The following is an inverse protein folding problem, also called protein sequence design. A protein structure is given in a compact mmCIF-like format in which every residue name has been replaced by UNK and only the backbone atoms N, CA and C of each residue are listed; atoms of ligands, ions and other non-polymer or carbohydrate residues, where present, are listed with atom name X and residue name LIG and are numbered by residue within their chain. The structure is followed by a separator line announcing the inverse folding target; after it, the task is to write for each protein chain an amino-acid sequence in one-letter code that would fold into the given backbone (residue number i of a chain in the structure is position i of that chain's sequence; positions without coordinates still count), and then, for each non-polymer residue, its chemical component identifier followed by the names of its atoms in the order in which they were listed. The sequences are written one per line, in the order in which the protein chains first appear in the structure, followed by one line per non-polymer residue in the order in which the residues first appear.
data_IF_986080489203
#
_entry.id   IF_986080489203
#
_cell.length_a   1.000
_cell.length_b   1.000
_cell.length_c   1.000
_cell.angle_alpha   90.00
_cell.angle_beta   90.00
_cell.angle_gamma   90.00
#
_symmetry.space_group_name_H-M   'P 1'
#
loop_
_entity.id
_entity.type
_entity.pdbx_description
1 polymer ?
#
# COMPACT_ATOMS: atom_id res chain seq x y z
N UNK A 1 -36.21 37.13 -12.96
CA UNK A 1 -34.56 37.81 -13.42
C UNK A 1 -33.69 37.42 -12.35
N UNK A 2 -34.29 37.89 -10.99
CA UNK A 2 -33.77 37.73 -9.96
C UNK A 2 -33.66 36.30 -9.11
N UNK A 3 -34.69 35.73 -9.43
CA UNK A 3 -34.05 34.16 -8.60
C UNK A 3 -33.20 33.44 -9.63
N UNK A 4 -33.02 33.66 -11.05
CA UNK A 4 -31.59 32.82 -12.00
C UNK A 4 -30.35 33.80 -11.36
N UNK A 5 -30.17 34.26 -10.84
CA UNK A 5 -29.22 35.10 -10.59
C UNK A 5 -28.90 34.69 -9.57
N UNK A 6 -29.46 35.01 -8.09
CA UNK A 6 -29.84 34.19 -7.01
C UNK A 6 -29.32 32.62 -6.89
N UNK A 7 -29.60 31.71 -7.71
CA UNK A 7 -29.44 30.63 -8.20
C UNK A 7 -28.14 30.46 -8.95
N UNK A 8 -27.64 31.23 -9.46
CA UNK A 8 -26.19 31.23 -9.73
C UNK A 8 -25.29 31.89 -9.20
N UNK A 9 -25.41 32.91 -8.19
CA UNK A 9 -24.66 32.93 -7.05
C UNK A 9 -24.32 31.89 -5.98
N UNK A 10 -25.62 31.38 -5.86
CA UNK A 10 -25.52 29.89 -4.68
C UNK A 10 -24.52 29.08 -5.24
N UNK A 11 -25.01 28.55 -6.44
CA UNK A 11 -24.19 27.35 -7.30
C UNK A 11 -22.80 27.75 -7.42
N UNK A 12 -22.07 29.17 -7.96
CA UNK A 12 -21.13 29.97 -7.60
C UNK A 12 -20.36 29.73 -6.31
N UNK A 13 -20.78 30.25 -5.52
CA UNK A 13 -20.14 30.02 -3.59
C UNK A 13 -20.31 28.38 -3.49
N UNK A 14 -20.54 27.58 -4.00
CA UNK A 14 -21.14 26.30 -4.01
C UNK A 14 -19.92 25.74 -4.50
N UNK A 15 -19.46 25.92 -5.68
CA UNK A 15 -18.40 25.19 -5.83
C UNK A 15 -16.96 25.70 -5.87
N UNK A 16 -17.36 27.27 -5.60
CA UNK A 16 -15.89 27.68 -5.04
C UNK A 16 -15.56 27.24 -3.48
N UNK A 17 -16.31 27.07 -2.81
CA UNK A 17 -16.16 26.90 -1.43
C UNK A 17 -15.86 25.41 -1.82
N UNK A 18 -16.26 24.35 -2.45
CA UNK A 18 -15.42 22.94 -2.68
C UNK A 18 -14.66 22.85 -3.43
N UNK A 19 -14.55 23.64 -4.24
CA UNK A 19 -12.96 24.07 -4.76
C UNK A 19 -11.68 24.28 -3.85
N UNK A 20 -11.75 25.34 -3.09
CA UNK A 20 -11.62 25.33 -1.73
C UNK A 20 -10.75 24.74 -0.87
N UNK A 21 -12.22 23.76 -0.63
CA UNK A 21 -11.64 22.62 0.59
C UNK A 21 -10.41 21.57 -0.35
N UNK A 22 -11.22 21.17 -1.47
CA UNK A 22 -9.95 20.20 -2.12
C UNK A 22 -8.64 20.47 -2.24
N UNK A 23 -8.77 22.07 -2.59
CA UNK A 23 -7.34 22.90 -2.85
C UNK A 23 -6.76 22.67 -1.34
N UNK A 24 -7.58 22.92 -0.10
CA UNK A 24 -6.95 23.08 1.33
C UNK A 24 -6.50 21.48 1.58
N UNK A 25 -7.38 20.21 1.37
CA UNK A 25 -6.64 19.04 1.36
C UNK A 25 -5.92 18.76 0.59
N UNK A 26 -5.48 19.10 -0.13
CA UNK A 26 -4.40 18.44 -1.13
C UNK A 26 -3.08 19.20 -0.82
N UNK A 27 -3.06 20.71 -0.16
CA UNK A 27 -1.81 21.45 -0.08
C UNK A 27 -1.51 21.44 1.86
N UNK A 28 -2.96 20.45 2.68
CA UNK A 28 -2.02 20.33 3.61
C UNK A 28 -1.71 19.67 4.19
N UNK A 29 -0.30 19.49 4.95
CA UNK A 29 0.50 18.67 5.40
C UNK A 29 -0.04 17.78 6.96
N UNK A 30 -0.49 16.35 6.44
CA UNK A 30 -0.57 15.58 7.19
C UNK A 30 0.69 14.63 8.01
N UNK A 31 1.06 15.25 9.28
CA UNK A 31 1.78 14.64 9.70
C UNK A 31 2.25 12.82 10.00
N UNK A 32 1.03 12.34 10.11
CA UNK A 32 1.45 10.64 10.05
C UNK A 32 1.58 10.06 8.10
N UNK A 33 1.39 10.95 7.53
CA UNK A 33 2.23 11.01 6.09
C UNK A 33 3.61 11.27 5.63
N UNK A 34 4.46 12.02 6.58
CA UNK A 34 5.86 12.21 6.80
C UNK A 34 6.47 11.05 7.64
N UNK A 35 6.02 9.88 7.71
CA UNK A 35 6.55 9.12 8.66
C UNK A 35 7.49 8.61 8.22
N UNK A 36 8.20 8.27 6.87
CA UNK A 36 9.38 7.03 5.92
C UNK A 36 10.43 7.56 6.74
N UNK A 37 10.48 9.01 6.57
CA UNK A 37 11.95 9.56 7.13
C UNK A 37 12.41 9.67 8.51
N UNK A 38 11.18 9.70 9.71
CA UNK A 38 11.70 9.48 11.03
C UNK A 38 11.44 7.68 11.03
N UNK A 39 10.31 7.23 10.79
CA UNK A 39 10.75 5.58 11.29
C UNK A 39 11.31 4.57 10.61
N UNK A 40 11.79 4.66 9.57
CA UNK A 40 12.69 3.96 8.49
C UNK A 40 14.11 4.00 9.49
N UNK A 41 14.66 5.30 9.57
CA UNK A 41 15.76 5.11 10.55
C UNK A 41 15.81 4.67 11.53
N UNK A 42 15.03 4.79 12.17
CA UNK A 42 14.90 4.49 13.38
C UNK A 42 14.91 2.70 13.84
N UNK A 43 13.97 2.06 12.73
CA UNK A 43 14.02 1.08 12.29
C UNK A 43 15.35 -0.02 11.74
N UNK A 44 16.13 0.41 11.31
CA UNK A 44 17.22 0.29 10.44
C UNK A 44 17.99 0.15 11.79
N UNK A 45 18.09 1.39 12.11
CA UNK A 45 18.99 1.23 13.71
C UNK A 45 19.15 -0.20 14.97
N UNK A 46 17.49 -0.14 14.95
CA UNK A 46 17.42 -1.18 15.84
C UNK A 46 17.71 -2.39 15.13
N UNK A 47 17.38 -2.98 14.21
CA UNK A 47 17.42 -4.06 13.29
C UNK A 47 19.26 -4.17 12.61
N UNK A 48 19.47 -5.40 13.93
CA UNK A 48 20.72 -5.67 13.49
C UNK A 48 21.00 -6.23 12.37
N UNK A 49 20.17 -7.00 11.82
CA UNK A 49 20.19 -7.66 10.46
C UNK A 49 18.75 -8.34 9.87
N UNK A 50 17.69 -7.30 9.97
CA UNK A 50 16.35 -8.05 9.25
C UNK A 50 16.48 -9.00 8.17
N UNK A 51 15.64 -9.48 8.40
CA UNK A 51 15.36 -11.00 7.15
C UNK A 51 14.36 -10.12 5.90
N UNK A 52 14.85 -9.89 4.43
CA UNK A 52 14.18 -9.16 3.88
C UNK A 52 13.56 -10.01 2.31
N UNK A 53 12.67 -9.93 2.79
CA UNK A 53 11.50 -10.11 1.57
C UNK A 53 11.18 -9.40 0.44
N UNK A 54 11.82 -9.34 -0.99
CA UNK A 54 11.41 -8.24 -1.70
C UNK A 54 10.91 -8.60 -2.69
N UNK A 55 9.53 -8.00 -3.52
CA UNK A 55 9.05 -8.45 -4.68
C UNK A 55 8.98 -7.66 -5.62
N UNK A 56 9.29 -7.36 -7.20
CA UNK A 56 9.19 -6.41 -8.05
C UNK A 56 7.69 -6.58 -8.66
N UNK A 57 7.55 -5.23 -8.47
CA UNK A 57 6.43 -4.55 -9.20
C UNK A 57 6.97 -4.24 -10.96
N UNK A 58 6.38 -5.02 -11.86
CA UNK A 58 6.89 -4.60 -13.21
C UNK A 58 6.05 -4.63 -13.67
N UNK A 59 5.22 -4.28 -15.36
CA UNK A 59 5.13 -4.40 -16.64
C UNK A 59 5.15 -5.83 -17.37
N UNK A 60 6.40 -5.99 -16.87
CA UNK A 60 7.06 -6.85 -17.85
C UNK A 60 7.10 -8.38 -17.60
N UNK A 61 7.60 -9.18 -18.09
CA UNK A 61 7.07 -10.79 -17.79
C UNK A 61 8.22 -11.39 -17.04
N UNK A 62 9.21 -10.75 -16.43
CA UNK A 62 10.10 -10.52 -15.34
C UNK A 62 9.80 -9.97 -14.08
N UNK A 63 8.79 -9.95 -13.89
CA UNK A 63 7.73 -9.27 -12.43
C UNK A 63 7.70 -10.34 -11.58
N UNK A 64 7.65 -9.84 -10.32
CA UNK A 64 7.04 -11.16 -9.66
C UNK A 64 5.95 -11.51 -8.76
N UNK A 65 5.10 -10.56 -9.43
CA UNK A 65 3.88 -10.71 -9.19
C UNK A 65 3.16 -11.65 -9.99
N UNK A 66 2.50 -12.45 -9.48
CA UNK A 66 1.50 -13.43 -10.35
C UNK A 66 -0.10 -13.84 -10.71
N UNK A 67 -0.81 -13.04 -9.28
CA UNK A 67 -1.85 -12.95 -9.06
C UNK A 67 -2.04 -11.42 -8.34
N UNK A 68 -2.84 -9.98 -8.82
CA UNK A 68 -3.72 -9.38 -8.67
C UNK A 68 -4.79 -8.64 -8.95
N UNK A 69 -5.77 -8.88 -7.57
CA UNK A 69 -7.12 -9.24 -7.83
C UNK A 69 -7.57 -7.75 -6.68
N UNK A 70 -8.46 -7.00 -7.31
CA UNK A 70 -8.83 -5.97 -5.93
C UNK A 70 -10.56 -6.06 -6.16
N UNK A 71 -10.90 -4.96 -5.28
CA UNK A 71 -12.38 -5.40 -5.42
C UNK A 71 -13.11 -3.61 -6.60
N UNK A 72 -13.64 -4.15 -7.38
CA UNK A 72 -14.32 -3.02 -8.06
C UNK A 72 -13.64 -2.31 -8.91
N UNK A 73 -14.39 -1.45 -10.19
CA UNK A 73 -13.99 -0.56 -10.92
C UNK A 73 -14.12 1.13 -9.97
N UNK A 74 -13.04 1.88 -10.70
CA UNK A 74 -11.79 1.50 -10.73
C UNK A 74 -10.74 1.36 -10.33
N UNK A 75 -10.34 -0.03 -10.51
CA UNK A 75 -9.06 -0.56 -10.28
C UNK A 75 -7.94 0.46 -9.88
N UNK A 76 -7.48 0.62 -8.84
CA UNK A 76 -6.10 1.21 -8.82
C UNK A 76 -4.62 0.79 -9.30
N UNK A 77 -4.82 -0.64 -9.46
CA UNK A 77 -4.03 -1.55 -10.01
C UNK A 77 -4.79 -2.49 -11.34
N UNK A 78 -4.33 -2.81 -11.97
CA UNK A 78 -4.78 -3.97 -13.24
C UNK A 78 -4.51 -4.94 -12.53
N UNK A 79 -5.79 -5.75 -13.17
CA UNK A 79 -5.76 -6.90 -12.78
C UNK A 79 -4.66 -7.57 -12.91
N UNK A 80 -4.51 -8.67 -12.38
CA UNK A 80 -3.27 -9.43 -13.36
C UNK A 80 -3.67 -11.15 -12.77
N UNK A 81 -4.01 -12.18 -13.76
CA UNK A 81 -4.16 -11.56 -15.02
C UNK A 81 -5.42 -10.84 -15.22
N UNK A 82 -5.29 -10.00 -16.17
CA UNK A 82 -6.86 -9.27 -16.77
C UNK A 82 -7.95 -10.02 -17.15
N UNK A 83 -8.04 -11.35 -16.96
CA UNK A 83 -8.94 -12.36 -16.92
C UNK A 83 -9.57 -12.92 -15.60
N UNK A 84 -9.22 -12.18 -14.30
CA UNK A 84 -9.16 -12.46 -12.99
C UNK A 84 -10.79 -11.84 -12.62
N UNK A 85 -11.27 -12.41 -11.77
CA UNK A 85 -12.98 -11.90 -11.32
C UNK A 85 -12.29 -10.64 -10.21
N UNK A 86 -12.88 -9.62 -10.26
CA UNK A 86 -13.12 -8.85 -9.30
C UNK A 86 -13.35 -9.31 -8.19
N UNK A 87 -12.93 -8.73 -6.72
CA UNK A 87 -14.15 -9.06 -5.15
C UNK A 87 -15.33 -8.55 -5.40
N UNK A 88 -15.83 -9.38 -4.95
CA UNK A 88 -17.43 -8.81 -5.70
C UNK A 88 -17.82 -8.73 -4.32
N UNK A 89 -18.11 -9.84 -3.32
CA UNK A 89 -18.88 -10.34 -2.46
C UNK A 89 -18.98 -8.56 -1.37
N UNK A 90 -19.81 -8.61 -0.54
CA UNK A 90 -20.04 -7.90 -0.44
C UNK A 90 -19.00 -7.62 1.38
N UNK A 91 -18.43 -8.61 1.88
CA UNK A 91 -17.34 -8.78 2.62
C UNK A 91 -15.64 -8.79 2.74
N UNK A 92 -15.44 -8.52 0.78
CA UNK A 92 -14.27 -8.07 0.57
C UNK A 92 -14.19 -7.23 -0.85
N UNK A 93 -15.14 -6.48 -0.79
CA UNK A 93 -15.81 -5.36 -1.75
C UNK A 93 -14.72 -4.31 -1.27
N UNK A 94 -13.81 -4.11 -0.45
CA UNK A 94 -12.85 -2.87 -0.11
C UNK A 94 -11.62 -3.79 0.35
N UNK A 95 -11.61 -4.71 -0.87
CA UNK A 95 -10.51 -5.66 -0.50
C UNK A 95 -9.26 -5.93 -1.86
N UNK A 96 -7.69 -6.33 -1.70
CA UNK A 96 -6.98 -6.44 -2.72
C UNK A 96 -6.38 -7.69 -2.21
N UNK A 97 -6.39 -8.45 -2.95
CA UNK A 97 -5.75 -10.45 -2.79
C UNK A 97 -4.52 -9.90 -3.93
N UNK A 98 -2.98 -10.06 -3.60
CA UNK A 98 -1.81 -10.52 -4.34
C UNK A 98 -1.26 -11.62 -3.84
N UNK A 99 -0.89 -12.45 -4.84
CA UNK A 99 0.27 -13.18 -4.90
C UNK A 99 1.66 -13.29 -5.43
N UNK A 100 2.47 -13.21 -4.89
CA UNK A 100 3.53 -12.95 -5.76
C UNK A 100 4.98 -13.99 -5.34
N UNK A 101 6.25 -13.82 -5.98
CA UNK A 101 7.08 -14.53 -5.92
C UNK A 101 8.22 -13.30 -4.74
N UNK A 102 9.06 -13.77 -3.72
CA UNK A 102 9.69 -13.07 -2.89
C UNK A 102 11.17 -13.62 -3.15
N UNK A 103 11.97 -12.34 -3.33
CA UNK A 103 13.37 -12.68 -3.28
C UNK A 103 14.18 -11.96 -1.91
N UNK A 104 15.28 -12.42 -1.50
CA UNK A 104 16.18 -11.99 -0.55
C UNK A 104 16.89 -10.95 -1.22
N UNK A 105 17.95 -10.05 0.21
CA UNK A 105 18.38 -9.36 -0.28
C UNK A 105 19.56 -9.40 -1.37
N UNK A 106 20.34 -10.88 -1.73
CA UNK A 106 21.03 -11.15 -2.83
C UNK A 106 20.35 -11.31 -4.28
N UNK A 107 18.83 -11.22 -4.65
CA UNK A 107 17.84 -11.09 -5.49
C UNK A 107 17.45 -12.28 -5.89
N UNK A 108 17.83 -13.28 -4.92
CA UNK A 108 17.28 -15.19 -5.34
C UNK A 108 15.83 -15.42 -5.03
N UNK A 109 14.98 -15.68 -5.69
CA UNK A 109 14.05 -16.02 -5.28
C UNK A 109 13.70 -17.36 -3.77
N UNK A 110 13.01 -16.66 -3.66
CA UNK A 110 13.88 -17.92 -1.91
C UNK A 110 12.06 -18.33 -1.15
N UNK A 111 11.16 -17.43 -1.57
CA UNK A 111 9.89 -17.80 -1.22
C UNK A 111 8.54 -17.36 -1.90
N UNK A 112 7.29 -17.66 -2.01
CA UNK A 112 5.91 -17.44 -2.62
C UNK A 112 5.32 -16.77 -1.06
N UNK A 113 4.82 -15.56 -1.46
CA UNK A 113 3.77 -14.33 -0.60
C UNK A 113 2.34 -14.72 -0.91
N UNK A 114 1.48 -14.09 -0.18
CA UNK A 114 -0.06 -13.84 -0.46
C UNK A 114 0.14 -12.27 0.48
N UNK A 115 -0.38 -11.21 0.12
CA UNK A 115 -0.98 -9.99 0.97
C UNK A 115 -2.68 -10.36 0.27
N UNK A 116 -3.07 -9.82 1.64
CA UNK A 116 -4.49 -9.59 1.48
C UNK A 116 -4.87 -8.61 2.81
N UNK A 117 -5.32 -7.27 1.84
CA UNK A 117 -6.07 -6.52 1.98
C UNK A 117 -7.21 -6.17 2.41
N UNK A 118 -8.26 -5.53 3.82
CA UNK A 118 -9.21 -4.81 3.82
C UNK A 118 -9.79 -3.96 4.10
N UNK A 119 -10.49 -3.04 3.79
CA UNK A 119 -10.41 -1.72 4.32
C UNK A 119 -10.60 -1.34 6.26
N UNK A 120 -10.15 -0.52 5.85
CA UNK A 120 -9.81 -0.49 7.61
C UNK A 120 -10.85 0.62 7.70
N UNK A 121 -11.63 0.74 9.16
CA UNK A 121 -12.51 1.65 9.87
C UNK A 121 -11.89 3.13 9.70
N UNK A 122 -10.72 3.41 10.30
CA UNK A 122 -9.81 4.46 10.72
C UNK A 122 -10.29 4.94 9.05
N UNK A 123 -9.95 4.66 8.04
CA UNK A 123 -10.06 5.45 6.72
C UNK A 123 -10.74 6.59 6.90
N UNK A 124 -10.47 7.73 6.71
CA UNK A 124 -10.77 9.14 6.96
C UNK A 124 -10.02 10.23 5.34
N UNK A 125 -10.31 10.25 4.32
CA UNK A 125 -9.96 11.26 3.52
C UNK A 125 -10.22 12.46 3.67
N UNK A 126 -10.75 13.29 4.57
CA UNK A 126 -10.74 14.28 5.13
C UNK A 126 -9.49 14.49 6.17
N UNK A 127 -8.96 13.27 6.61
CA UNK A 127 -7.61 13.57 7.85
C UNK A 127 -6.45 12.79 6.65
N UNK A 128 -6.35 12.75 5.82
CA UNK A 128 -5.96 11.80 4.79
C UNK A 128 -5.19 10.96 5.19
N UNK A 129 -6.30 10.15 5.37
CA UNK A 129 -5.95 8.26 5.83
C UNK A 129 -6.88 7.48 4.24
N UNK A 130 -6.09 6.74 3.93
CA UNK A 130 -6.41 5.67 3.00
C UNK A 130 -5.74 4.50 3.58
N UNK A 131 -6.43 3.79 4.45
CA UNK A 131 -6.25 2.75 5.51
C UNK A 131 -6.59 1.17 5.42
N UNK A 132 -5.67 0.43 5.26
CA UNK A 132 -5.64 -0.79 4.84
C UNK A 132 -5.80 -2.13 6.71
N UNK A 133 -6.42 -3.04 6.78
CA UNK A 133 -6.08 -4.09 7.19
C UNK A 133 -4.92 -5.20 6.49
N UNK A 134 -3.57 -5.24 6.56
CA UNK A 134 -3.26 -6.30 5.79
C UNK A 134 -2.49 -7.15 6.70
N UNK A 135 -2.65 -8.57 5.72
CA UNK A 135 -2.10 -9.75 6.03
C UNK A 135 -1.26 -10.34 5.38
N UNK A 136 0.04 -10.50 5.32
CA UNK A 136 0.64 -11.24 4.54
C UNK A 136 1.18 -12.40 4.93
N UNK A 137 0.94 -13.56 3.81
CA UNK A 137 1.50 -15.15 4.24
C UNK A 137 2.63 -14.81 3.57
N UNK A 138 3.97 -15.44 4.03
CA UNK A 138 4.95 -16.30 3.51
C UNK A 138 5.96 -17.56 3.61
N UNK A 139 5.82 -17.82 2.41
CA UNK A 139 5.34 -19.27 2.55
C UNK A 139 7.85 -19.59 1.83
N UNK A 140 8.48 -19.71 2.59
CA UNK A 140 9.56 -19.94 2.58
C UNK A 140 10.12 -21.44 2.09
N UNK A 141 10.25 -22.30 1.02
CA UNK A 141 10.57 -23.48 1.06
C UNK A 141 11.75 -24.14 1.57
N UNK A 142 11.62 -25.07 2.24
CA UNK A 142 12.22 -25.71 3.34
C UNK A 142 12.73 -25.20 4.41
N UNK A 143 12.28 -23.53 4.55
CA UNK A 143 12.63 -22.62 5.99
C UNK A 143 11.43 -22.93 6.90
N UNK A 144 10.36 -22.68 5.89
CA UNK A 144 8.92 -22.94 6.59
C UNK A 144 8.04 -21.38 6.33
N UNK A 145 7.17 -21.03 7.21
CA UNK A 145 6.38 -20.32 7.19
C UNK A 145 6.07 -18.83 8.31
N UNK A 146 5.79 -18.10 7.67
CA UNK A 146 5.84 -16.61 8.53
C UNK A 146 4.17 -15.93 8.15
N UNK A 147 3.49 -15.47 8.91
CA UNK A 147 2.20 -15.17 8.89
C UNK A 147 2.84 -13.46 9.46
N UNK A 148 2.01 -12.14 8.82
CA UNK A 148 2.63 -10.94 8.92
C UNK A 148 1.22 -10.07 8.94
N UNK A 149 1.26 -9.27 10.02
CA UNK A 149 -0.13 -8.12 9.79
C UNK A 149 0.22 -6.92 10.10
N UNK A 150 -0.40 -5.70 9.41
CA UNK A 150 0.37 -4.53 9.56
C UNK A 150 -1.36 -3.88 9.39
N UNK A 151 -1.53 -2.47 10.07
CA UNK A 151 -2.05 -1.36 9.64
C UNK A 151 -1.30 -0.51 8.77
N UNK A 152 -2.05 -0.28 7.71
CA UNK A 152 -1.15 0.29 6.77
C UNK A 152 -1.82 1.84 6.39
N UNK A 153 -1.17 2.77 5.72
CA UNK A 153 -1.50 3.83 5.25
C UNK A 153 -1.27 4.08 3.81
N UNK A 154 -2.10 3.94 2.59
CA UNK A 154 -1.79 4.63 1.60
C UNK A 154 -2.19 5.65 1.47
N UNK A 155 -2.71 6.61 1.96
CA UNK A 155 -2.29 8.48 1.69
C UNK A 155 -1.62 8.64 0.43
N UNK A 156 -0.23 8.44 0.92
CA UNK A 156 0.48 9.21 -0.09
C UNK A 156 0.89 8.63 -1.24
N UNK A 157 0.49 7.27 -1.12
CA UNK A 157 0.42 6.60 -2.38
C UNK A 157 -0.71 7.22 -3.35
N UNK A 158 -2.24 7.76 -2.98
CA UNK A 158 -3.18 7.47 -3.02
C UNK A 158 -3.13 9.18 -3.60
N UNK A 159 -2.38 9.70 -3.05
CA UNK A 159 -2.87 11.40 -3.44
C UNK A 159 -1.54 11.84 -4.37
N UNK A 160 -0.49 11.23 -4.56
CA UNK A 160 0.52 11.93 -5.15
C UNK A 160 -0.08 10.79 -6.70
N UNK A 161 -0.26 9.67 -6.76
CA UNK A 161 0.05 9.07 -7.74
C UNK A 161 -1.83 8.67 -7.87
N UNK A 162 -2.22 8.21 -7.78
CA UNK A 162 -3.39 7.54 -7.95
C UNK A 162 -4.18 8.78 -8.20
N UNK A 163 -4.64 9.51 -7.50
CA UNK A 163 -5.56 10.72 -7.48
C UNK A 163 -5.46 11.45 -8.61
N UNK A 164 -4.17 11.88 -9.19
CA UNK A 164 -3.82 12.47 -10.17
C UNK A 164 -3.89 11.89 -11.80
N UNK A 165 -3.54 10.59 -11.40
CA UNK A 165 -4.18 9.87 -12.40
C UNK A 165 -5.54 9.26 -13.06
N UNK A 166 -6.54 9.32 -11.89
CA UNK A 166 -7.86 9.59 -11.93
C UNK A 166 -8.47 10.60 -12.60
N UNK A 167 -8.12 11.68 -11.87
CA UNK A 167 -8.71 12.20 -12.47
C UNK A 167 -8.46 13.60 -13.58
N UNK A 168 -6.75 13.22 -13.97
CA UNK A 168 -6.02 13.85 -14.71
C UNK A 168 -5.48 13.03 -15.94
N UNK A 169 -5.39 11.57 -15.98
CA UNK A 169 -4.83 10.83 -16.78
C UNK A 169 -3.35 10.82 -16.64
N UNK A 170 -2.88 11.49 -15.63
CA UNK A 170 -1.08 11.87 -15.63
C UNK A 170 -0.24 10.48 -14.99
N UNK A 171 0.81 10.15 -16.12
CA UNK A 171 1.73 9.54 -15.41
C UNK A 171 2.68 10.29 -15.08
N UNK A 172 3.46 9.30 -14.09
CA UNK A 172 4.72 10.04 -13.33
C UNK A 172 5.95 9.18 -13.20
N UNK A 173 7.05 9.42 -13.01
CA UNK A 173 7.60 8.52 -13.61
C UNK A 173 9.31 9.43 -12.49
N UNK A 174 9.93 8.57 -12.09
CA UNK A 174 11.18 9.20 -10.49
C UNK A 174 11.26 8.26 -9.96
N UNK A 175 11.68 9.01 -8.62
CA UNK A 175 11.78 7.70 -7.37
C UNK A 175 11.28 8.48 -6.14
N UNK A 176 10.16 7.47 -5.54
CA UNK A 176 9.13 7.56 -4.72
C UNK A 176 9.29 6.60 -3.55
N UNK A 177 10.22 6.80 -2.14
CA UNK A 177 10.27 5.80 -1.13
C UNK A 177 8.80 6.28 0.26
N UNK A 178 8.49 5.21 0.49
CA UNK A 178 7.47 5.46 1.18
C UNK A 178 7.95 3.86 2.15
N UNK A 179 7.50 4.56 3.48
CA UNK A 179 6.81 3.44 4.65
C UNK A 179 5.73 3.31 4.51
N UNK A 180 5.23 2.29 4.30
CA UNK A 180 3.58 1.26 4.23
C UNK A 180 2.95 1.07 5.65
N UNK A 181 3.72 0.98 6.54
CA UNK A 181 3.27 0.30 7.89
C UNK A 181 2.55 1.56 8.75
N UNK A 182 2.14 1.36 9.67
CA UNK A 182 1.74 1.92 10.41
C UNK A 182 1.33 1.43 11.97
N UNK A 183 1.32 0.59 11.91
CA UNK A 183 0.85 -0.40 13.73
C UNK A 183 0.42 -2.33 12.91
N UNK A 184 -0.35 -2.51 13.93
CA UNK A 184 -0.69 -2.10 14.87
C UNK A 184 0.00 -1.97 16.43
N UNK A 185 1.44 -2.29 16.39
CA UNK A 185 2.36 -1.99 17.52
C UNK A 185 2.26 -0.45 18.05
N UNK A 186 2.66 -0.06 19.21
CA UNK A 186 2.61 1.22 19.51
C UNK A 186 3.68 2.06 19.28
N UNK A 187 4.71 1.38 18.90
CA UNK A 187 6.00 1.81 17.72
C UNK A 187 5.69 2.24 16.57
N UNK A 188 4.72 1.83 16.19
CA UNK A 188 4.40 1.88 14.05
C UNK A 188 4.50 1.16 13.65
N UNK A 189 5.53 -0.19 13.95
CA UNK A 189 5.33 -1.64 12.95
C UNK A 189 4.49 -2.45 13.17
N UNK A 190 4.44 -3.32 12.14
CA UNK A 190 3.15 -4.64 11.93
C UNK A 190 4.35 -5.70 12.95
N UNK A 191 3.40 -6.93 12.67
CA UNK A 191 3.39 -8.21 13.53
C UNK A 191 3.95 -9.02 13.12
N UNK A 192 5.01 -9.90 13.81
CA UNK A 192 5.15 -11.38 12.94
C UNK A 192 4.99 -12.41 13.79
N UNK A 193 4.47 -13.24 13.14
CA UNK A 193 3.99 -14.72 13.61
C UNK A 193 4.91 -15.77 12.94
N UNK A 194 5.63 -16.09 14.16
CA UNK A 194 6.48 -17.38 13.03
C UNK A 194 5.25 -19.08 12.99
N UNK A 195 5.22 -19.66 11.89
CA UNK A 195 4.25 -20.63 11.39
C UNK A 195 5.04 -21.79 11.80
N UNK A 196 5.99 -22.15 11.20
CA UNK A 196 6.35 -23.71 10.95
C UNK A 196 7.97 -23.86 10.49
N UNK A 197 8.90 -24.49 10.80
CA UNK A 197 10.33 -24.83 10.50
C UNK A 197 11.13 -23.85 10.81
N UNK A 198 12.34 -23.32 10.84
CA UNK A 198 13.11 -22.39 11.21
C UNK A 198 12.26 -21.26 11.69
N UNK A 199 10.91 -20.66 11.34
CA UNK A 199 9.97 -19.96 12.01
C UNK A 199 8.92 -20.38 13.15
N UNK A 200 8.97 -21.50 13.45
CA UNK A 200 8.47 -21.72 14.41
C UNK A 200 8.85 -21.32 15.92
N UNK A 201 7.59 -21.31 16.17
CA UNK A 201 7.22 -20.00 17.49
C UNK A 201 7.90 -19.11 17.45
N UNK A 202 8.31 -18.69 16.53
CA UNK A 202 9.32 -16.94 16.32
C UNK A 202 8.17 -15.87 16.69
N UNK A 203 8.55 -14.72 17.14
CA UNK A 203 7.44 -13.67 17.29
C UNK A 203 8.60 -12.32 16.76
N UNK A 204 8.05 -11.44 16.34
CA UNK A 204 8.56 -9.92 15.90
C UNK A 204 7.76 -9.19 15.20
N UNK A 205 8.67 -7.89 14.80
CA UNK A 205 7.77 -7.35 13.87
C UNK A 205 8.15 -6.97 12.68
N UNK A 206 7.49 -5.62 12.06
CA UNK A 206 8.35 -5.95 10.61
C UNK A 206 7.61 -3.93 9.81
N UNK A 207 8.57 -4.18 8.91
CA UNK A 207 7.65 -2.91 8.22
C UNK A 207 7.65 -3.47 6.43
N UNK A 208 7.12 -2.49 6.30
CA UNK A 208 6.60 -2.55 4.31
C UNK A 208 7.05 -1.80 4.08
N UNK A 209 7.68 -1.26 2.97
CA UNK A 209 8.62 -0.58 2.50
C UNK A 209 8.33 -0.40 1.12
N UNK A 210 7.83 0.44 0.34
CA UNK A 210 7.74 0.55 -0.59
C UNK A 210 8.95 1.56 -1.57
N UNK A 211 9.70 1.11 -3.11
CA UNK A 211 9.81 1.71 -3.45
C UNK A 211 9.14 2.05 -5.03
N UNK A 212 8.70 2.82 -5.44
CA UNK A 212 8.24 3.29 -6.61
C UNK A 212 9.22 3.72 -7.93
N UNK A 213 8.70 3.32 -8.99
CA UNK A 213 9.72 4.44 -10.41
C UNK A 213 8.89 4.99 -11.39
N UNK A 214 7.91 4.27 -11.61
CA UNK A 214 6.84 4.38 -12.76
C UNK A 214 5.38 4.58 -12.43
N UNK A 215 4.57 5.51 -12.38
CA UNK A 215 2.92 4.77 -12.24
C UNK A 215 2.55 5.53 -13.98
N UNK A 216 1.43 4.77 -13.96
CA UNK A 216 0.84 5.29 -15.77
C UNK A 216 -0.57 4.31 -15.17
N UNK A 217 -1.30 5.16 -15.15
CA UNK A 217 -3.13 5.36 -14.92
C UNK A 217 -3.07 3.88 -16.28
N UNK A 218 -3.61 2.68 -15.55
CA UNK A 218 -4.28 1.60 -16.36
C UNK A 218 -3.29 0.38 -16.92
N UNK A 219 -2.01 1.49 -16.17
CA UNK A 219 -1.23 0.29 -16.14
C UNK A 219 -0.47 -0.13 -15.16
N UNK A 220 0.37 -1.39 -15.39
CA UNK A 220 1.00 -1.66 -13.58
C UNK A 220 2.11 -0.67 -13.10
N UNK A 221 2.14 -1.04 -12.26
CA UNK A 221 3.34 0.22 -11.50
C UNK A 221 4.49 -0.53 -11.43
N UNK A 222 5.76 0.19 -11.56
CA UNK A 222 6.84 -0.35 -11.50
C UNK A 222 7.98 0.43 -10.31
N UNK A 223 8.07 -0.70 -9.66
CA UNK A 223 8.90 -0.47 -8.57
C UNK A 223 9.12 -1.71 -7.76
N UNK A 224 9.31 -1.72 -6.35
CA UNK A 224 9.78 -2.69 -5.42
C UNK A 224 9.11 -2.60 -3.78
N UNK A 225 8.51 -3.95 -3.75
CA UNK A 225 8.18 -3.89 -2.57
C UNK A 225 8.76 -4.58 -1.52
N UNK A 226 8.96 -4.32 -0.01
CA UNK A 226 10.10 -4.72 0.90
C UNK A 226 9.29 -5.02 2.39
N UNK A 227 8.75 -6.52 2.38
CA UNK A 227 9.25 -6.91 3.66
C UNK A 227 9.88 -6.91 4.91
N UNK A 228 10.78 -5.93 5.46
CA UNK A 228 11.96 -5.74 6.72
C UNK A 228 11.52 -6.60 8.11
N UNK A 229 11.83 -7.88 8.13
CA UNK A 229 11.53 -8.96 8.79
C UNK A 229 12.32 -8.84 10.01
N UNK A 230 11.84 -8.62 11.59
CA UNK A 230 13.02 -8.90 12.82
C UNK A 230 11.95 -9.99 13.68
N UNK A 231 12.64 -10.48 14.09
CA UNK A 231 11.97 -11.39 14.92
C UNK A 231 12.99 -10.95 16.32
N UNK A 232 12.06 -11.34 17.95
CA UNK A 232 12.27 -11.14 19.31
C UNK A 232 13.09 -12.25 19.46
N UNK A 233 14.08 -11.58 20.50
CA UNK A 233 15.33 -12.62 21.05
C UNK A 233 14.54 -13.66 22.01
#
# INVERSE_FOLDING_TARGET
MIFLKNTLLFLGGVILGAALLATGLYYFPFPHAARTERILPAFEASAKAPEIFRYMLSDQTDGDVISLVTSGAPAIFPMMPATDRVLSEPNVKDGLALINKMRDDGGNIVAIATELESGHEGSRLIKGKVMTHTTWTVIAPGRGALFLYQEEDNWTLFKRFVLPGLLFNKSWQGSWKNLNTLGPRPDGYGQVIGGTGEFAGKRGHFIEFAELRDFSPGKQLAGTMELRVVFDE
#
